data_IF_846800171495
#
_entry.id   IF_846800171495
#
_cell.length_a   1.000
_cell.length_b   1.000
_cell.length_c   1.000
_cell.angle_alpha   90.00
_cell.angle_beta   90.00
_cell.angle_gamma   90.00
#
_symmetry.space_group_name_H-M   'P 1'
#
loop_
_entity.id
_entity.type
_entity.pdbx_description
1 polymer ?
#
# COMPACT_ATOMS: atom_id res chain seq x y z
N UNK A 1 -1.90 18.38 11.80
CA UNK A 1 -2.87 18.07 11.09
C UNK A 1 -2.59 16.42 10.80
N UNK A 2 -4.38 15.97 10.57
CA UNK A 2 -4.45 14.40 10.36
C UNK A 2 -4.04 13.88 9.31
N UNK A 3 -3.19 12.76 9.07
CA UNK A 3 -2.86 12.54 8.05
C UNK A 3 -3.78 11.73 7.21
N UNK A 4 -5.23 11.71 7.94
CA UNK A 4 -6.33 11.30 6.94
C UNK A 4 -6.51 12.31 5.91
N UNK A 5 -6.77 13.50 6.09
CA UNK A 5 -7.16 14.75 5.63
C UNK A 5 -6.26 15.13 4.76
N UNK A 6 -4.72 14.93 5.34
CA UNK A 6 -3.57 15.01 4.16
C UNK A 6 -3.71 13.81 2.96
N UNK A 7 -3.62 12.37 3.35
CA UNK A 7 -3.26 11.93 2.07
C UNK A 7 -5.05 11.06 2.29
N UNK A 8 -5.65 11.25 2.10
CA UNK A 8 -7.15 10.36 1.63
C UNK A 8 -7.14 8.81 0.95
N UNK A 9 -7.42 8.12 1.74
CA UNK A 9 -7.64 6.80 1.15
C UNK A 9 -7.99 6.65 -0.04
N UNK A 10 -8.87 7.64 -0.73
CA UNK A 10 -8.97 7.44 -2.30
C UNK A 10 -7.94 8.01 -3.08
N UNK A 11 -7.35 8.66 -2.45
CA UNK A 11 -5.83 9.08 -3.18
C UNK A 11 -4.98 8.52 -3.14
N UNK A 12 -4.80 7.09 -1.93
CA UNK A 12 -3.69 6.14 -1.78
C UNK A 12 -4.03 5.14 -2.75
N UNK A 13 -5.43 4.57 -2.96
CA UNK A 13 -6.26 3.33 -3.86
C UNK A 13 -5.80 4.24 -4.97
N UNK A 14 -6.32 5.30 -5.60
CA UNK A 14 -5.86 5.30 -7.14
C UNK A 14 -4.90 5.18 -7.34
N UNK A 15 -3.75 5.69 -6.56
CA UNK A 15 -2.27 5.65 -6.90
C UNK A 15 -2.16 4.26 -6.98
N UNK A 16 -2.24 3.65 -5.92
CA UNK A 16 -2.18 1.73 -6.05
C UNK A 16 -2.61 2.07 -7.16
N UNK A 17 -3.79 2.11 -7.83
CA UNK A 17 -4.73 1.21 -8.90
C UNK A 17 -3.69 1.82 -9.76
N UNK A 18 -3.34 2.73 -10.18
CA UNK A 18 -2.57 3.69 -11.62
C UNK A 18 -1.29 3.20 -11.78
N UNK A 19 -0.18 2.61 -10.67
CA UNK A 19 0.69 1.95 -10.53
C UNK A 19 0.74 0.74 -10.84
N UNK A 20 -0.06 -0.27 -10.09
CA UNK A 20 0.07 -1.51 -10.64
C UNK A 20 -0.88 -1.73 -11.64
N UNK A 21 -1.81 -1.94 -12.06
CA UNK A 21 -3.07 -1.72 -13.47
C UNK A 21 -2.55 -1.01 -14.69
N UNK A 22 -2.02 0.13 -14.30
CA UNK A 22 -2.10 1.14 -15.32
C UNK A 22 -3.44 0.81 -16.07
N UNK A 23 -3.68 0.48 -17.10
CA UNK A 23 -4.58 0.79 -18.05
C UNK A 23 -5.46 -1.34 -18.19
N UNK A 24 -4.73 -1.70 -17.53
CA UNK A 24 -5.03 -3.49 -17.36
C UNK A 24 -6.47 -3.51 -16.91
N UNK A 25 -7.01 -4.28 -17.04
CA UNK A 25 -8.22 -5.07 -16.04
C UNK A 25 -7.72 -6.12 -15.11
N UNK A 26 -6.58 -6.43 -14.81
CA UNK A 26 -5.44 -7.16 -14.05
C UNK A 26 -4.41 -7.08 -13.94
N UNK A 27 -3.68 -7.72 -12.91
CA UNK A 27 -2.38 -7.43 -12.50
C UNK A 27 -1.64 -8.37 -12.20
N UNK A 28 -0.48 -8.60 -12.29
CA UNK A 28 0.35 -9.76 -12.23
C UNK A 28 1.41 -9.92 -11.04
N UNK A 29 1.48 -10.23 -9.99
CA UNK A 29 2.01 -9.96 -8.39
C UNK A 29 3.22 -11.01 -8.25
N UNK A 30 4.60 -11.20 -8.35
CA UNK A 30 5.01 -12.08 -7.86
C UNK A 30 5.58 -12.00 -6.55
N UNK A 31 5.35 -13.29 -5.51
CA UNK A 31 5.40 -12.84 -4.42
C UNK A 31 6.09 -14.38 -3.52
N UNK A 32 6.91 -13.72 -2.86
CA UNK A 32 8.05 -15.25 -2.83
C UNK A 32 7.18 -16.75 -2.32
N UNK A 33 5.41 -16.60 -2.45
CA UNK A 33 4.90 -18.01 -1.87
C UNK A 33 4.33 -18.40 -3.33
N UNK A 34 5.32 -17.50 -4.98
CA UNK A 34 4.66 -17.65 -5.96
C UNK A 34 3.61 -16.28 -6.87
N UNK A 35 3.22 -16.14 -7.96
CA UNK A 35 2.65 -15.51 -8.83
C UNK A 35 1.30 -15.55 -8.30
N UNK A 36 0.63 -14.28 -8.12
CA UNK A 36 -0.80 -14.33 -8.50
C UNK A 36 -1.59 -13.06 -9.59
N UNK A 37 -2.55 -13.49 -9.71
CA UNK A 37 -3.12 -12.12 -10.62
C UNK A 37 -4.30 -11.81 -10.25
N UNK A 38 -4.44 -10.42 -9.67
CA UNK A 38 -5.10 -9.99 -9.28
C UNK A 38 -6.29 -8.70 -9.62
N UNK A 39 -7.36 -9.14 -9.80
CA UNK A 39 -8.52 -8.30 -10.45
C UNK A 39 -8.40 -6.72 -10.43
N UNK A 40 -8.34 -5.54 -11.17
CA UNK A 40 -8.67 -4.38 -10.71
C UNK A 40 -9.73 -3.55 -10.27
N UNK A 41 -10.64 -4.90 -9.99
CA UNK A 41 -11.92 -4.16 -8.92
C UNK A 41 -11.95 -5.22 -7.61
N UNK A 42 -10.69 -5.67 -7.03
CA UNK A 42 -10.32 -5.95 -6.24
C UNK A 42 -10.71 -4.96 -5.19
N UNK A 43 -10.66 -5.47 -3.83
CA UNK A 43 -11.13 -4.57 -2.98
C UNK A 43 -9.59 -4.48 -1.90
N UNK A 44 -9.73 -2.97 -2.06
CA UNK A 44 -8.78 -2.46 -1.16
C UNK A 44 -8.99 -1.80 -0.22
N UNK A 45 -8.44 -2.19 0.97
CA UNK A 45 -8.34 -1.54 1.96
C UNK A 45 -7.40 -0.59 2.81
N UNK A 46 -7.41 0.88 3.25
CA UNK A 46 -6.28 0.95 3.78
C UNK A 46 -6.34 0.70 5.30
N UNK A 47 -4.73 -0.07 5.94
CA UNK A 47 -4.85 -0.45 7.21
C UNK A 47 -4.26 0.67 7.74
N UNK A 48 -2.85 0.93 7.38
CA UNK A 48 -2.28 2.47 8.09
C UNK A 48 -1.89 3.08 7.18
N UNK A 49 -1.79 4.44 7.70
CA UNK A 49 -0.64 5.22 7.24
C UNK A 49 0.61 5.86 8.60
N UNK A 50 1.76 6.16 8.09
CA UNK A 50 2.55 6.83 8.67
C UNK A 50 3.16 8.12 8.54
N UNK A 51 3.64 8.81 8.94
CA UNK A 51 4.73 9.56 8.58
C UNK A 51 6.11 9.28 9.39
N UNK A 52 6.96 9.33 8.50
CA UNK A 52 8.50 8.99 9.03
C UNK A 52 9.49 10.14 9.13
N UNK A 53 9.45 10.62 10.27
CA UNK A 53 10.47 11.24 10.39
C UNK A 53 12.18 10.73 10.22
N UNK A 54 12.97 11.08 9.55
CA UNK A 54 14.24 10.39 9.22
C UNK A 54 15.42 11.09 9.40
N UNK A 55 16.08 10.82 10.71
CA UNK A 55 16.72 12.15 11.00
C UNK A 55 18.44 11.71 10.22
N UNK A 56 18.27 10.68 9.59
CA UNK A 56 19.38 10.15 9.06
C UNK A 56 19.43 10.47 7.84
N UNK A 57 20.24 11.50 6.66
CA UNK A 57 20.47 11.41 5.58
C UNK A 57 20.51 9.97 4.36
N UNK A 58 19.68 9.36 4.71
CA UNK A 58 20.46 8.16 3.61
C UNK A 58 18.78 8.03 2.63
N UNK A 59 18.99 8.04 1.34
CA UNK A 59 17.78 7.89 0.71
C UNK A 59 16.79 8.45 0.84
N UNK A 60 15.62 8.99 1.29
CA UNK A 60 14.24 9.28 1.03
C UNK A 60 14.16 10.98 1.88
N UNK A 61 14.77 11.35 2.51
CA UNK A 61 14.56 11.82 3.65
C UNK A 61 13.05 11.75 4.66
N UNK A 62 12.23 12.66 4.99
CA UNK A 62 11.25 12.64 5.74
C UNK A 62 10.34 11.90 4.62
N UNK A 63 9.36 10.93 5.01
CA UNK A 63 8.34 10.49 3.60
C UNK A 63 6.91 9.74 4.41
N UNK A 64 5.75 10.00 4.04
CA UNK A 64 4.68 9.33 4.60
C UNK A 64 4.54 8.06 3.94
N UNK A 65 3.43 6.58 4.60
CA UNK A 65 4.17 5.79 4.29
C UNK A 65 2.11 5.16 4.22
N UNK A 66 1.69 4.77 3.04
CA UNK A 66 0.60 3.80 3.35
C UNK A 66 0.33 2.54 3.14
N UNK A 67 -0.19 1.43 4.26
CA UNK A 67 -0.30 0.31 4.07
C UNK A 67 -2.00 -0.04 3.87
N UNK A 68 -1.66 -1.03 2.30
CA UNK A 68 -2.69 -1.21 1.64
C UNK A 68 -3.45 -3.14 1.51
N UNK A 69 -4.21 -3.55 2.25
CA UNK A 69 -4.76 -4.94 2.09
C UNK A 69 -4.93 -4.83 0.87
N UNK A 70 -4.68 -5.84 -0.45
CA UNK A 70 -5.33 -5.95 -1.59
C UNK A 70 -6.17 -7.40 -1.24
N UNK A 71 -7.22 -7.24 -1.72
CA UNK A 71 -8.17 -8.06 -1.62
C UNK A 71 -9.26 -8.33 -0.15
N UNK A 72 -8.84 -7.01 0.80
CA UNK A 72 -9.57 -6.48 1.78
C UNK A 72 -8.90 -7.46 3.13
N UNK A 73 -9.16 -6.91 4.00
CA UNK A 73 -8.53 -7.67 5.56
C UNK A 73 -9.68 -9.09 6.06
N UNK A 74 -8.61 -10.53 6.38
CA UNK A 74 -8.91 -10.91 6.97
C UNK A 74 -8.35 -11.33 8.27
N UNK A 75 -9.34 -10.63 9.61
CA UNK A 75 -9.10 -10.74 11.01
C UNK A 75 -9.12 -12.15 11.32
N UNK A 76 -7.88 -12.47 11.51
CA UNK A 76 -7.89 -13.97 12.67
C UNK A 76 -8.06 -13.96 13.90
N UNK A 77 -8.85 -14.59 15.41
CA UNK A 77 -8.86 -14.53 16.31
C UNK A 77 -7.57 -14.19 17.43
N UNK A 78 -6.41 -13.44 16.78
CA UNK A 78 -5.24 -13.02 17.30
C UNK A 78 -4.57 -10.99 17.50
N UNK A 79 -5.90 -10.74 16.51
CA UNK A 79 -6.01 -9.59 15.79
C UNK A 79 -4.80 -8.81 15.28
N UNK A 80 -3.98 -9.97 14.24
CA UNK A 80 -3.49 -9.88 13.45
C UNK A 80 -3.91 -9.58 11.92
N UNK A 81 -3.73 -8.77 11.72
CA UNK A 81 -4.70 -9.06 9.75
C UNK A 81 -3.87 -9.13 8.45
N UNK A 82 -4.85 -10.24 8.06
CA UNK A 82 -4.38 -11.09 7.06
C UNK A 82 -5.18 -10.44 5.56
N UNK A 83 -4.07 -10.02 4.57
CA UNK A 83 -4.73 -9.58 3.38
C UNK A 83 -5.37 -10.86 2.83
N UNK A 84 -6.08 -10.59 1.33
CA UNK A 84 -6.68 -12.28 1.03
C UNK A 84 -5.50 -12.42 0.11
N UNK A 85 -4.99 -11.64 -0.62
CA UNK A 85 -3.87 -11.93 -1.76
C UNK A 85 -2.35 -11.35 -0.60
N UNK A 86 -2.33 -9.84 -0.62
CA UNK A 86 -0.85 -9.69 -0.43
C UNK A 86 -1.33 -8.10 0.16
N UNK A 87 0.38 -7.45 0.56
CA UNK A 87 -0.53 -5.95 1.30
C UNK A 87 0.79 -4.89 0.06
N UNK A 88 0.58 -4.17 -0.11
CA UNK A 88 0.77 -3.13 -0.43
C UNK A 88 1.07 -1.62 0.36
N UNK A 89 2.56 -1.62 0.05
CA UNK A 89 3.46 -0.19 0.83
C UNK A 89 3.47 1.13 0.01
N UNK A 90 2.67 1.90 -0.01
CA UNK A 90 2.77 3.14 -1.09
C UNK A 90 3.64 4.43 -0.45
N UNK A 91 4.88 4.75 -0.68
CA UNK A 91 5.88 5.60 -0.03
C UNK A 91 5.67 6.90 -0.94
N UNK A 92 5.23 7.86 -0.05
CA UNK A 92 4.71 9.56 -0.73
C UNK A 92 6.32 10.24 -0.26
N UNK A 93 6.48 11.31 -0.70
CA UNK A 93 7.09 12.38 -0.07
C UNK A 93 6.67 13.63 0.21
N UNK A 94 6.92 14.41 1.00
CA UNK A 94 6.70 15.56 2.19
C UNK A 94 5.36 16.24 0.91
N UNK A 95 5.51 16.32 -0.28
CA UNK A 95 4.54 16.91 -1.49
C UNK A 95 4.08 16.03 -1.90
N UNK A 96 3.19 14.69 -1.34
CA UNK A 96 2.67 14.06 -1.77
C UNK A 96 2.85 12.99 -3.40
N UNK A 97 4.32 13.02 -3.74
CA UNK A 97 4.59 12.74 -4.70
C UNK A 97 4.99 11.19 -4.21
N UNK A 98 4.36 10.45 -5.34
CA UNK A 98 4.78 9.01 -5.47
C UNK A 98 6.09 8.40 -5.08
N UNK A 99 6.53 7.90 -4.42
CA UNK A 99 8.31 7.52 -4.52
C UNK A 99 8.31 6.15 -5.16
N UNK A 100 7.63 5.26 -4.88
CA UNK A 100 7.80 3.66 -4.64
C UNK A 100 6.86 2.92 -4.26
N UNK A 101 6.05 1.81 -4.74
CA UNK A 101 5.31 0.51 -4.18
C UNK A 101 6.29 -0.57 -3.84
N UNK A 102 5.65 -0.66 -2.47
CA UNK A 102 6.34 -2.12 -2.28
C UNK A 102 5.29 -3.22 -1.49
N UNK A 103 5.74 -4.29 -2.43
CA UNK A 103 4.54 -5.48 -1.97
C UNK A 103 4.91 -6.98 -1.78
N UNK A 104 4.29 -6.75 -0.86
CA UNK A 104 5.02 -8.00 0.15
C UNK A 104 4.03 -8.79 0.75
N UNK A 105 4.37 -10.17 1.67
CA UNK A 105 3.15 -11.18 2.11
C UNK A 105 2.49 -10.58 3.53
N UNK A 106 3.52 -9.42 4.20
CA UNK A 106 3.20 -9.61 5.97
C UNK A 106 2.76 -8.07 5.96
N UNK A 107 2.27 -7.68 7.28
CA UNK A 107 2.18 -6.15 7.51
C UNK A 107 3.31 -6.03 7.95
N UNK A 108 3.61 -4.57 7.67
CA UNK A 108 5.35 -4.20 8.08
C UNK A 108 4.67 -2.57 8.79
#
# INVERSE_FOLDING_TARGET
MNIDDFLPDSEVKSDLINTLWEDKLECVLELERGTIIVPRDVLLEVVSKSYRQNNYQIGFGNYYAAQIAIGGIKELNSGILYPLHCFATIFYTFDKKLITVDIHSEMR
#
